data_IF_893292498316
#
_entry.id   IF_893292498316
#
_cell.length_a   1.000
_cell.length_b   1.000
_cell.length_c   1.000
_cell.angle_alpha   90.00
_cell.angle_beta   90.00
_cell.angle_gamma   90.00
#
_symmetry.space_group_name_H-M   'P 1'
#
loop_
_entity.id
_entity.type
_entity.pdbx_description
1 polymer ?
#
# COMPACT_ATOMS: atom_id res chain seq x y z
N UNK A 1 -15.13 -9.29 8.73
CA UNK A 1 -14.04 -10.93 8.70
C UNK A 1 -12.65 -10.59 8.68
N UNK A 2 -12.23 -10.09 10.06
CA UNK A 2 -11.06 -10.41 10.46
C UNK A 2 -10.07 -11.98 10.24
N UNK A 3 -9.31 -11.24 9.66
CA UNK A 3 -8.32 -12.59 10.37
C UNK A 3 -8.82 -14.14 9.64
N UNK A 4 -9.55 -14.13 8.78
CA UNK A 4 -10.37 -15.40 8.19
C UNK A 4 -9.60 -16.46 7.88
N UNK A 5 -8.52 -16.09 7.04
CA UNK A 5 -7.52 -16.51 6.51
C UNK A 5 -5.94 -16.16 7.12
N UNK A 6 -5.69 -16.20 7.93
CA UNK A 6 -4.73 -15.27 8.52
C UNK A 6 -3.53 -16.60 8.46
N UNK A 7 -2.75 -16.52 7.72
CA UNK A 7 -1.47 -17.44 7.78
C UNK A 7 -1.45 -18.94 6.92
N UNK A 8 -2.96 -18.91 6.24
CA UNK A 8 -3.52 -20.11 5.46
C UNK A 8 -2.94 -19.70 4.36
N UNK A 9 -1.10 -20.33 4.02
CA UNK A 9 -0.58 -20.29 2.57
C UNK A 9 -0.76 -20.32 1.53
N UNK A 10 -1.04 -21.47 1.97
CA UNK A 10 -1.61 -22.48 0.38
C UNK A 10 -3.19 -22.04 -0.10
N UNK A 11 -3.97 -20.98 0.78
CA UNK A 11 -4.83 -20.79 0.01
C UNK A 11 -5.09 -19.76 -1.14
N UNK A 12 -6.33 -20.11 -1.87
CA UNK A 12 -6.38 -19.64 -2.80
C UNK A 12 -7.72 -19.95 -3.50
N UNK A 13 -8.84 -20.40 -2.74
CA UNK A 13 -10.22 -20.87 -2.86
C UNK A 13 -10.91 -20.02 -3.19
N UNK A 14 -12.25 -19.82 -3.99
CA UNK A 14 -13.04 -18.81 -4.66
C UNK A 14 -13.96 -19.01 -3.45
N UNK A 15 -13.50 -17.06 -3.85
CA UNK A 15 -14.55 -16.63 -2.81
C UNK A 15 -15.51 -14.80 -3.31
N UNK A 16 -15.11 -14.81 -4.40
CA UNK A 16 -15.58 -14.18 -5.63
C UNK A 16 -17.09 -13.98 -5.01
N UNK A 17 -18.21 -15.25 -4.95
CA UNK A 17 -19.51 -15.12 -4.75
C UNK A 17 -19.81 -14.38 -3.40
N UNK A 18 -19.06 -14.12 -2.29
CA UNK A 18 -19.43 -13.61 -1.01
C UNK A 18 -20.02 -12.50 -0.81
N UNK A 19 -20.69 -12.03 -0.72
CA UNK A 19 -22.09 -11.42 -0.13
C UNK A 19 -21.01 -10.36 1.40
N UNK A 20 -20.10 -9.39 0.93
CA UNK A 20 -19.89 -8.35 1.95
C UNK A 20 -19.66 -6.59 2.12
N UNK A 21 -21.57 -7.05 1.32
CA UNK A 21 -21.69 -5.67 1.45
C UNK A 21 -22.30 -4.83 3.09
N UNK A 22 -22.55 -5.60 3.93
CA UNK A 22 -21.89 -5.39 5.13
C UNK A 22 -21.50 -5.33 6.18
N UNK A 23 -20.32 -5.97 5.62
CA UNK A 23 -18.78 -5.77 6.46
C UNK A 23 -18.23 -5.11 6.64
N UNK A 24 -17.78 -4.78 7.88
CA UNK A 24 -17.08 -3.26 8.21
C UNK A 24 -15.60 -3.26 8.28
N UNK A 25 -14.52 -4.48 8.41
CA UNK A 25 -13.24 -4.64 8.86
C UNK A 25 -13.04 -6.02 8.32
N UNK A 26 -12.07 -5.69 7.67
CA UNK A 26 -11.37 -6.99 6.81
C UNK A 26 -9.37 -7.34 6.80
N UNK A 27 -9.36 -6.49 8.33
CA UNK A 27 -8.54 -6.89 8.17
C UNK A 27 -7.70 -7.94 8.68
N UNK A 28 -6.70 -7.95 7.90
CA UNK A 28 -5.38 -9.36 7.63
C UNK A 28 -6.81 -10.43 7.50
N UNK A 29 -7.27 -10.46 6.89
CA UNK A 29 -8.18 -11.25 6.04
C UNK A 29 -7.33 -12.54 5.47
N UNK A 30 -6.50 -12.24 4.29
CA UNK A 30 -5.24 -12.87 3.46
C UNK A 30 -4.65 -12.67 4.00
N UNK A 31 -3.40 -12.39 5.18
CA UNK A 31 -2.73 -12.33 5.81
C UNK A 31 -1.62 -13.62 5.50
N UNK A 32 -0.67 -13.44 4.85
CA UNK A 32 0.61 -14.50 4.62
C UNK A 32 -0.10 -15.69 3.94
N UNK A 33 -1.10 -15.78 3.24
CA UNK A 33 -1.86 -16.04 1.82
C UNK A 33 -0.94 -16.54 0.67
N UNK A 34 0.52 -16.62 0.85
CA UNK A 34 1.45 -16.75 -0.04
C UNK A 34 1.01 -16.92 -1.54
N UNK A 35 -0.39 -17.72 -1.89
CA UNK A 35 -0.56 -18.00 -3.07
C UNK A 35 -2.06 -17.63 -3.31
N UNK A 36 -2.50 -16.42 -2.88
CA UNK A 36 -3.87 -16.42 -2.88
C UNK A 36 -3.88 -15.26 -4.07
N UNK A 37 -4.69 -15.23 -4.92
CA UNK A 37 -5.11 -14.64 -6.19
C UNK A 37 -6.25 -14.54 -6.84
N UNK A 38 -7.30 -14.82 -6.12
CA UNK A 38 -8.43 -14.57 -7.00
C UNK A 38 -9.16 -13.05 -6.96
N UNK A 39 -9.63 -13.03 -7.89
CA UNK A 39 -10.58 -11.59 -8.47
C UNK A 39 -11.39 -11.05 -7.30
N UNK A 40 -11.66 -9.95 -6.76
CA UNK A 40 -12.20 -9.71 -5.25
C UNK A 40 -13.17 -8.44 -6.49
N UNK A 41 -12.58 -8.03 -7.51
CA UNK A 41 -13.53 -6.80 -7.73
C UNK A 41 -14.78 -6.58 -8.13
N UNK A 42 -15.19 -7.77 -7.75
CA UNK A 42 -17.05 -7.63 -7.77
C UNK A 42 -17.29 -7.60 -6.19
N UNK A 43 -16.43 -7.61 -5.40
CA UNK A 43 -17.15 -7.47 -4.40
C UNK A 43 -17.85 -5.76 -3.68
N UNK A 44 -18.63 -5.94 -2.92
CA UNK A 44 -19.28 -4.58 -2.67
C UNK A 44 -18.94 -4.21 -1.60
N UNK A 45 -17.26 -3.44 -1.65
CA UNK A 45 -16.79 -2.88 -0.43
C UNK A 45 -17.24 -1.18 0.36
N UNK A 46 -18.37 -0.65 -0.21
CA UNK A 46 -19.15 0.42 0.32
C UNK A 46 -19.34 0.48 1.72
N UNK A 47 -19.55 -0.54 2.24
CA UNK A 47 -19.15 -0.68 3.66
C UNK A 47 -17.70 -0.88 4.68
N UNK A 48 -16.92 -0.94 3.52
CA UNK A 48 -15.37 -1.42 4.41
C UNK A 48 -15.25 0.04 5.19
N UNK A 49 -14.48 -0.20 6.61
CA UNK A 49 -14.10 1.08 7.11
C UNK A 49 -12.34 0.82 7.31
N UNK A 50 -11.49 -0.45 7.27
CA UNK A 50 -10.60 -0.95 7.35
C UNK A 50 -10.19 -2.29 6.27
N UNK A 51 -8.99 -2.33 5.80
CA UNK A 51 -8.78 -3.30 4.99
C UNK A 51 -7.04 -3.52 5.43
N UNK A 52 -6.51 -2.87 6.65
CA UNK A 52 -4.92 -3.50 7.07
C UNK A 52 -4.83 -4.52 7.13
N UNK A 53 -3.26 -4.69 6.43
CA UNK A 53 -2.84 -6.09 6.05
C UNK A 53 -3.73 -7.12 5.70
N UNK A 54 -4.48 -6.54 4.83
CA UNK A 54 -5.74 -7.70 4.33
C UNK A 54 -5.03 -8.55 3.45
N UNK A 55 -4.18 -8.14 2.32
CA UNK A 55 -3.31 -9.21 2.02
C UNK A 55 -1.77 -9.44 1.75
N UNK A 56 -1.37 -8.76 3.19
CA UNK A 56 0.32 -8.58 3.58
C UNK A 56 0.60 -10.04 3.03
N UNK A 57 2.01 -10.03 2.56
CA UNK A 57 2.92 -11.30 2.25
C UNK A 57 1.88 -12.34 1.27
N UNK A 58 0.48 -11.97 0.70
CA UNK A 58 -0.19 -12.14 -0.43
C UNK A 58 1.03 -12.43 -1.81
N UNK A 59 1.96 -12.65 -2.02
CA UNK A 59 3.22 -13.05 -2.76
C UNK A 59 2.70 -12.42 -4.15
N UNK A 60 1.97 -13.72 -4.18
CA UNK A 60 1.03 -13.39 -5.90
C UNK A 60 0.07 -13.19 -6.11
N UNK A 61 -0.21 -12.75 -5.30
CA UNK A 61 -1.71 -11.51 -5.21
C UNK A 61 -1.11 -10.09 -6.64
N UNK A 62 -2.18 -10.18 -7.88
CA UNK A 62 -2.01 -9.24 -8.66
C UNK A 62 -3.44 -9.13 -9.45
N UNK A 63 -4.56 -9.18 -8.68
CA UNK A 63 -6.07 -8.82 -9.12
C UNK A 63 -6.22 -7.28 -9.45
N UNK A 64 -6.88 -6.96 -10.34
CA UNK A 64 -7.96 -5.67 -10.34
C UNK A 64 -8.28 -5.53 -9.32
N UNK A 65 -8.80 -4.46 -8.28
CA UNK A 65 -9.50 -3.35 -7.44
C UNK A 65 -10.01 -2.68 -8.01
N UNK A 66 -9.97 -1.84 -8.97
CA UNK A 66 -10.31 -0.76 -9.22
C UNK A 66 -11.84 -0.46 -9.03
N UNK A 67 -12.92 -1.35 -8.87
CA UNK A 67 -14.28 -1.25 -8.91
C UNK A 67 -14.02 -0.88 -7.13
N UNK A 68 -13.28 -1.14 -6.16
CA UNK A 68 -13.99 -0.82 -5.11
C UNK A 68 -13.98 0.23 -4.23
N UNK A 69 -15.02 0.58 -3.75
CA UNK A 69 -15.64 1.75 -2.73
C UNK A 69 -14.69 1.84 -1.77
N UNK A 70 -13.44 2.69 -1.62
CA UNK A 70 -12.97 3.19 -0.89
C UNK A 70 -13.25 4.21 0.27
N UNK A 71 -14.13 4.79 0.17
CA UNK A 71 -14.59 6.58 0.21
C UNK A 71 -15.07 6.40 2.08
N UNK A 72 -15.12 5.03 2.39
CA UNK A 72 -15.24 5.22 3.88
C UNK A 72 -14.22 4.26 4.61
N UNK A 73 -12.98 3.87 3.95
CA UNK A 73 -11.73 3.40 4.67
C UNK A 73 -10.98 4.07 5.14
N UNK A 74 -10.88 4.01 6.60
CA UNK A 74 -9.91 4.95 7.07
C UNK A 74 -8.20 4.57 7.56
N UNK A 75 -7.93 3.77 7.31
CA UNK A 75 -6.85 2.47 7.61
C UNK A 75 -6.34 1.56 6.24
N UNK A 76 -5.47 1.52 5.79
CA UNK A 76 -4.80 0.67 4.43
C UNK A 76 -3.37 0.39 4.97
N UNK A 77 -3.00 0.34 6.23
CA UNK A 77 -1.25 -0.12 7.08
C UNK A 77 -1.58 -1.44 6.42
N UNK A 78 -0.14 -1.28 5.61
CA UNK A 78 0.41 -2.60 5.14
C UNK A 78 -0.14 -3.72 4.65
N UNK A 79 -1.30 -3.07 3.85
CA UNK A 79 -2.19 -3.55 3.02
C UNK A 79 -1.79 -4.73 2.02
N UNK A 80 -0.54 -4.06 1.13
CA UNK A 80 0.00 -4.58 0.13
C UNK A 80 1.53 -5.07 0.49
N UNK A 81 1.98 -4.99 1.81
CA UNK A 81 3.06 -5.10 2.39
C UNK A 81 3.49 -6.29 2.01
N UNK A 82 4.51 -6.63 1.42
CA UNK A 82 5.12 -8.33 0.71
C UNK A 82 4.40 -8.53 -0.40
N UNK A 83 3.73 -7.77 -0.70
CA UNK A 83 2.98 -8.58 -2.32
C UNK A 83 3.96 -8.36 -3.05
N UNK A 84 5.15 -9.24 -3.60
CA UNK A 84 6.24 -9.27 -4.49
C UNK A 84 5.36 -8.60 -6.30
N UNK A 85 4.52 -9.32 -6.42
CA UNK A 85 3.96 -9.67 -7.88
C UNK A 85 2.44 -8.40 -8.11
N UNK A 86 2.06 -7.31 -7.14
CA UNK A 86 1.26 -6.31 -7.63
C UNK A 86 1.67 -5.50 -7.88
N UNK A 87 0.98 -5.22 -9.44
CA UNK A 87 0.86 -3.91 -10.14
C UNK A 87 -0.37 -3.29 -10.45
N UNK A 88 -1.25 -3.52 -9.71
CA UNK A 88 -2.43 -3.25 -10.55
C UNK A 88 -2.36 -1.97 -10.17
N UNK A 89 -4.26 -0.90 -11.27
CA UNK A 89 -3.90 0.42 -11.12
C UNK A 89 -4.93 0.50 -9.69
N UNK A 90 -4.51 1.64 -8.83
CA UNK A 90 -5.44 2.15 -7.45
C UNK A 90 -5.81 3.36 -7.51
N UNK A 91 -5.37 4.08 -8.54
CA UNK A 91 -5.42 5.35 -8.93
C UNK A 91 -6.94 6.09 -8.93
N UNK A 92 -7.82 5.55 -9.17
CA UNK A 92 -9.45 5.40 -8.42
C UNK A 92 -9.85 5.11 -7.42
N UNK A 93 -9.14 4.89 -6.36
CA UNK A 93 -9.14 4.90 -5.00
C UNK A 93 -9.65 6.32 -4.57
N UNK A 94 -10.54 6.27 -3.69
CA UNK A 94 -10.80 7.62 -2.92
C UNK A 94 -10.43 7.48 -1.48
N UNK A 95 -9.01 8.38 -0.96
CA UNK A 95 -8.29 8.50 0.28
C UNK A 95 -8.90 9.02 0.77
N UNK A 96 -10.05 10.31 0.62
CA UNK A 96 -10.26 11.57 1.55
C UNK A 96 -10.12 11.03 3.13
N UNK A 97 -10.54 9.61 3.43
CA UNK A 97 -11.04 9.76 4.89
C UNK A 97 -9.84 8.76 5.86
N UNK A 98 -9.02 8.51 4.48
CA UNK A 98 -7.63 7.57 5.25
C UNK A 98 -6.95 8.25 5.93
N UNK A 99 -6.34 7.92 6.84
CA UNK A 99 -5.62 8.58 7.96
C UNK A 99 -4.22 8.08 8.16
N UNK A 100 -3.99 6.09 7.91
CA UNK A 100 -2.72 5.68 7.67
C UNK A 100 -2.49 4.59 6.85
N UNK A 101 -1.75 5.10 6.30
CA UNK A 101 -0.59 4.06 4.79
C UNK A 101 0.24 3.53 4.94
N UNK A 102 0.58 3.77 6.32
CA UNK A 102 2.06 3.11 6.62
C UNK A 102 2.07 1.73 6.09
N UNK A 103 3.28 1.72 6.02
CA UNK A 103 4.02 0.27 4.97
C UNK A 103 2.86 -0.10 3.65
N UNK A 104 2.00 0.68 3.27
CA UNK A 104 0.95 0.37 2.54
C UNK A 104 1.52 -0.73 1.34
N UNK A 105 2.63 -0.31 0.84
CA UNK A 105 3.29 -1.09 0.07
C UNK A 105 4.86 -1.31 0.05
N UNK A 106 5.51 -1.47 1.38
CA UNK A 106 6.59 -1.68 1.70
C UNK A 106 6.98 -3.46 1.48
N UNK A 107 7.91 -3.62 0.81
CA UNK A 107 8.57 -4.83 -0.02
C UNK A 107 7.45 -5.37 -1.62
N UNK A 108 6.86 -4.30 -1.78
CA UNK A 108 5.79 -4.48 -2.79
C UNK A 108 6.56 -4.47 -4.39
N UNK A 109 7.69 -5.04 -4.37
CA UNK A 109 8.78 -4.96 -5.67
C UNK A 109 8.11 -4.40 -7.35
N UNK A 110 7.16 -5.12 -7.72
CA UNK A 110 6.24 -4.85 -9.08
C UNK A 110 5.53 -3.80 -8.72
N UNK A 111 5.25 -2.94 -7.86
CA UNK A 111 4.42 -1.93 -7.75
C UNK A 111 4.86 -0.38 -8.37
N UNK A 112 4.38 -0.04 -9.70
CA UNK A 112 4.90 1.21 -9.89
C UNK A 112 3.93 2.33 -11.00
N UNK A 113 2.37 1.91 -10.29
CA UNK A 113 1.16 2.70 -10.85
C UNK A 113 1.47 3.59 -10.14
N UNK A 114 0.31 4.68 -11.16
CA UNK A 114 0.25 6.30 -10.68
C UNK A 114 -0.87 6.83 -9.49
N UNK A 115 -0.62 7.37 -8.33
CA UNK A 115 -1.39 7.59 -7.38
C UNK A 115 -1.26 9.38 -7.13
N UNK A 116 -1.54 10.10 -8.44
CA UNK A 116 -1.84 11.17 -8.47
C UNK A 116 -3.24 11.65 -8.22
N UNK A 117 -3.62 11.02 -8.27
CA UNK A 117 -5.34 11.38 -7.84
C UNK A 117 -5.55 11.30 -6.37
N UNK A 118 -5.00 10.49 -5.74
CA UNK A 118 -4.46 10.18 -4.00
C UNK A 118 -5.00 11.55 -3.24
N UNK A 119 -6.06 11.84 -2.55
CA UNK A 119 -6.10 12.75 -1.78
C UNK A 119 -5.53 12.28 -0.51
N UNK A 120 -4.39 12.77 -0.10
CA UNK A 120 -3.43 12.36 1.36
C UNK A 120 -3.47 13.44 2.12
N UNK A 121 -4.32 14.92 2.04
CA UNK A 121 -4.27 15.98 2.97
C UNK A 121 -4.78 15.31 4.71
N UNK A 122 -5.31 14.20 5.02
CA UNK A 122 -5.70 13.58 6.12
C UNK A 122 -5.26 12.76 6.48
N UNK A 123 -3.54 12.21 5.96
CA UNK A 123 -3.01 10.90 6.72
C UNK A 123 -2.29 11.74 7.15
N UNK A 124 -2.08 10.86 8.17
CA UNK A 124 -1.36 11.09 9.53
C UNK A 124 0.29 10.42 9.60
N UNK A 125 0.14 9.11 9.23
CA UNK A 125 1.27 7.90 8.97
C UNK A 125 1.67 7.65 7.74
N UNK A 126 3.27 7.78 6.99
CA UNK A 126 3.14 7.55 5.88
C UNK A 126 4.53 6.94 5.93
N UNK A 127 4.80 6.22 7.18
CA UNK A 127 6.03 5.42 7.72
C UNK A 127 6.28 4.37 6.99
N UNK A 128 7.47 3.91 5.69
CA UNK A 128 7.66 2.90 5.29
C UNK A 128 6.68 2.38 4.07
N UNK A 129 6.10 3.77 3.65
CA UNK A 129 5.02 3.11 2.54
C UNK A 129 5.42 2.70 1.58
N UNK A 130 6.31 2.96 0.68
CA UNK A 130 7.40 2.35 -0.38
C UNK A 130 8.87 1.76 -0.01
N UNK A 131 8.92 1.41 1.58
CA UNK A 131 9.96 0.67 2.34
C UNK A 131 10.28 -0.97 1.67
N UNK A 132 11.84 -0.63 1.08
CA UNK A 132 12.09 -1.80 0.42
C UNK A 132 13.25 -2.45 1.25
N UNK A 133 13.30 -3.68 1.67
CA UNK A 133 15.05 -4.16 2.37
C UNK A 133 15.63 -4.34 1.35
N UNK A 134 16.74 -3.65 0.49
CA UNK A 134 17.54 -4.16 -0.64
C UNK A 134 18.75 -4.86 0.19
N UNK A 135 18.62 -4.93 1.64
CA UNK A 135 20.14 -5.03 2.40
C UNK A 135 20.10 -6.79 2.38
N UNK A 136 19.24 -7.53 2.04
CA UNK A 136 19.47 -8.68 1.90
C UNK A 136 19.26 -9.34 0.43
N UNK A 137 20.75 -9.62 0.03
CA UNK A 137 20.73 -10.26 -1.56
C UNK A 137 19.40 -10.58 -2.24
N UNK A 138 18.57 -9.65 -2.48
CA UNK A 138 17.62 -9.63 -3.59
C UNK A 138 18.01 -9.37 -4.87
N UNK A 139 18.23 -10.62 -6.10
CA UNK A 139 18.67 -10.18 -7.26
C UNK A 139 17.75 -9.14 -7.53
N UNK A 140 18.52 -8.65 -8.92
CA UNK A 140 18.50 -7.33 -9.23
C UNK A 140 16.96 -7.24 -9.98
N UNK A 141 16.73 -8.20 -10.60
CA UNK A 141 15.26 -8.48 -10.84
C UNK A 141 14.04 -8.36 -9.99
N UNK A 142 14.43 -8.31 -8.97
CA UNK A 142 13.53 -7.74 -7.89
C UNK A 142 13.82 -6.38 -6.93
N UNK A 143 14.25 -5.00 -7.55
CA UNK A 143 14.60 -3.99 -7.44
C UNK A 143 13.37 -3.18 -7.48
N UNK A 144 12.99 -2.70 -6.55
CA UNK A 144 11.90 -1.78 -6.25
C UNK A 144 11.70 -0.88 -7.65
N UNK A 145 10.29 -0.58 -8.08
CA UNK A 145 10.29 0.11 -9.57
C UNK A 145 9.59 1.32 -8.65
N UNK A 146 9.43 1.13 -7.79
CA UNK A 146 8.45 2.77 -7.98
C UNK A 146 9.10 4.01 -8.33
N UNK A 147 8.69 4.85 -8.89
CA UNK A 147 9.03 6.06 -9.13
C UNK A 147 8.40 7.26 -9.97
N UNK A 148 6.73 6.90 -9.19
CA UNK A 148 5.77 7.56 -10.19
C UNK A 148 5.25 9.53 -9.31
N UNK A 149 5.40 10.10 -10.07
CA UNK A 149 5.00 11.68 -9.67
C UNK A 149 4.52 11.30 -7.95
N UNK A 150 4.99 11.86 -7.25
CA UNK A 150 3.92 12.08 -5.71
C UNK A 150 4.30 13.83 -5.99
N UNK A 151 4.35 14.66 -6.36
CA UNK A 151 4.64 16.16 -5.84
C UNK A 151 3.42 16.84 -5.77
N UNK A 152 2.56 16.37 -5.79
CA UNK A 152 0.99 17.01 -6.03
C UNK A 152 0.15 16.59 -4.44
N UNK A 153 0.66 15.63 -3.51
CA UNK A 153 0.28 15.26 -2.43
C UNK A 153 0.54 16.41 -1.31
N UNK A 154 -0.64 16.84 -0.71
CA UNK A 154 -0.71 17.57 0.22
C UNK A 154 -0.03 16.52 1.43
N UNK A 155 1.50 17.26 2.04
CA UNK A 155 1.53 16.34 2.85
C UNK A 155 1.27 17.48 4.70
N UNK A 156 0.62 18.15 4.69
CA UNK A 156 0.49 19.22 5.66
C UNK A 156 0.59 18.61 7.15
N UNK A 157 -0.46 17.57 7.33
CA UNK A 157 -1.46 16.97 8.44
C UNK A 157 0.07 15.62 8.72
N UNK A 158 0.55 15.41 7.67
CA UNK A 158 1.77 14.00 8.09
C UNK A 158 2.52 14.42 9.30
N UNK A 159 2.25 13.44 10.37
CA UNK A 159 3.17 13.22 11.34
C UNK A 159 4.63 12.35 11.30
N UNK A 160 4.43 11.49 10.27
CA UNK A 160 5.59 11.00 10.55
C UNK A 160 5.96 10.13 8.35
N UNK A 161 7.20 10.16 7.86
CA UNK A 161 7.47 10.05 6.70
C UNK A 161 8.62 8.67 6.75
N UNK A 162 8.54 8.41 8.19
CA UNK A 162 9.79 7.97 8.60
C UNK A 162 10.44 6.74 7.41
N UNK A 163 11.55 6.58 7.19
CA UNK A 163 12.00 5.45 6.20
C UNK A 163 10.42 5.39 4.63
N UNK A 164 9.87 6.46 4.29
CA UNK A 164 8.82 6.10 3.47
C UNK A 164 9.47 5.66 1.85
N UNK A 165 10.63 6.19 1.89
CA UNK A 165 11.33 5.29 0.03
C UNK A 165 12.38 4.94 0.78
N UNK A 166 13.29 4.03 1.78
CA UNK A 166 14.41 3.88 2.33
C UNK A 166 14.32 2.88 1.39
N UNK A 167 15.62 2.48 0.52
CA UNK A 167 15.92 1.44 -0.03
C UNK A 167 15.28 1.09 -1.47
N UNK A 168 14.13 1.84 -2.10
CA UNK A 168 13.42 1.98 -3.24
C UNK A 168 14.44 2.82 -3.91
N UNK A 169 15.24 2.17 -4.19
CA UNK A 169 16.67 2.67 -5.58
C UNK A 169 16.59 3.61 -6.65
N UNK A 170 15.25 3.13 -6.86
CA UNK A 170 14.98 3.65 -8.27
C UNK A 170 14.32 5.24 -8.47
N UNK A 171 13.44 5.28 -7.19
CA UNK A 171 13.10 6.38 -6.42
C UNK A 171 14.04 7.70 -6.70
N UNK A 172 13.38 8.71 -7.74
CA UNK A 172 14.20 9.83 -8.25
C UNK A 172 13.15 10.93 -8.39
N UNK A 173 11.97 11.01 -7.87
CA UNK A 173 10.93 11.95 -8.25
C UNK A 173 11.32 13.54 -7.76
N UNK A 174 10.91 14.43 -8.13
CA UNK A 174 10.94 15.75 -7.64
C UNK A 174 9.75 15.87 -6.61
N UNK A 175 10.09 16.21 -5.37
CA UNK A 175 9.15 16.25 -4.08
C UNK A 175 8.94 17.97 -3.45
N UNK A 176 9.27 18.99 -4.80
CA UNK A 176 9.34 20.64 -4.41
C UNK A 176 8.02 20.66 -3.55
N UNK A 177 6.93 20.31 -3.38
CA UNK A 177 5.71 20.92 -3.32
C UNK A 177 5.14 20.54 -1.36
N UNK A 178 6.44 19.57 -1.22
CA UNK A 178 6.52 18.82 0.31
C UNK A 178 7.21 19.44 1.33
N UNK A 179 6.64 20.16 2.11
CA UNK A 179 6.78 21.03 3.40
C UNK A 179 7.17 19.65 4.42
N UNK A 180 8.26 19.87 4.95
CA UNK A 180 9.10 18.52 5.62
C UNK A 180 9.25 19.13 7.30
N UNK A 181 9.43 20.40 7.12
CA UNK A 181 9.45 21.32 8.62
C UNK A 181 9.15 20.90 9.64
N UNK A 182 7.58 20.14 9.40
CA UNK A 182 6.71 20.27 10.83
C UNK A 182 6.08 18.22 10.82
N UNK A 183 7.17 17.81 9.73
CA UNK A 183 6.97 16.23 10.26
C UNK A 183 8.06 15.50 11.61
N UNK A 184 7.08 15.36 12.23
CA UNK A 184 8.01 14.88 13.76
C UNK A 184 8.90 13.13 13.58
N UNK A 185 8.69 13.15 12.54
CA UNK A 185 9.63 11.59 12.12
C UNK A 185 9.68 11.27 10.88
N UNK A 186 11.00 11.72 10.31
CA UNK A 186 11.66 11.66 8.80
C UNK A 186 12.98 11.33 8.90
N UNK A 187 13.00 10.40 9.62
CA UNK A 187 14.31 9.72 9.48
C UNK A 187 14.46 8.74 8.55
N UNK A 188 15.57 8.41 7.90
CA UNK A 188 15.79 7.56 6.79
C UNK A 188 14.91 7.78 5.80
N UNK A 189 13.91 8.83 5.00
CA UNK A 189 12.98 8.88 4.49
C UNK A 189 13.45 8.43 2.91
N UNK A 190 14.42 9.10 2.56
CA UNK A 190 15.01 9.42 1.45
C UNK A 190 16.54 8.01 1.34
N UNK A 191 16.73 7.68 2.73
CA UNK A 191 18.10 6.25 2.46
C UNK A 191 17.97 5.24 1.18
N UNK A 192 19.07 5.38 0.63
CA UNK A 192 19.41 4.62 -0.39
C UNK A 192 18.47 4.79 -1.24
N UNK A 193 17.97 5.89 -1.61
CA UNK A 193 17.23 5.56 -2.92
C UNK A 193 18.04 6.74 -4.13
N UNK A 194 17.75 7.17 -5.47
CA UNK A 194 18.31 7.49 -6.35
C UNK A 194 18.12 9.43 -6.75
N UNK A 195 17.39 9.46 -5.41
CA UNK A 195 17.49 11.57 -5.39
C UNK A 195 18.78 12.14 -5.25
N UNK A 196 18.91 12.60 -5.74
CA UNK A 196 20.49 13.67 -5.90
C UNK A 196 19.71 14.83 -4.60
N UNK A 197 20.79 14.88 -3.80
CA UNK A 197 20.57 16.01 -3.04
C UNK A 197 21.12 17.51 -3.94
#
# INVERSE_FOLDING_TARGET
MNEMFYGCKNFNSYVNNWDVSKVKYMNKMFYGCKKFNQNLNNWNTKSLKSIAGMFYNCKTFNQPLDKWNTSKIISMHATFAGCENFNQNLNNWDTTKVINISYMFSNCFSFNQALDKWDVSNVLWMEYTFFCNSIFKIPFSKTPKFNQDLNNWNIDSVISTQGMFSGCTSFNQKLSNWNLENISRKKYMFFNTAIKH
#
